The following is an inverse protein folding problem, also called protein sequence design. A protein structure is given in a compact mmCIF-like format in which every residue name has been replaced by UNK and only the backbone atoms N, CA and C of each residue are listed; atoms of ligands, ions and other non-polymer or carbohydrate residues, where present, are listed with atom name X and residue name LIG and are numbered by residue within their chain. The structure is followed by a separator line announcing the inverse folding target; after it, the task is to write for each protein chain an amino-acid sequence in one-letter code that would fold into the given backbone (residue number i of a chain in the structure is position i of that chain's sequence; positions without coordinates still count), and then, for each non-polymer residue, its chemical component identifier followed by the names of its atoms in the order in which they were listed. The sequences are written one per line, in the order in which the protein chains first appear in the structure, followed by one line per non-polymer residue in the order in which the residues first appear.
data_IF_064638246180
#
_entry.id   IF_064638246180
#
_cell.length_a   1.000
_cell.length_b   1.000
_cell.length_c   1.000
_cell.angle_alpha   90.00
_cell.angle_beta   90.00
_cell.angle_gamma   90.00
#
_symmetry.space_group_name_H-M   'P 1'
#
loop_
_entity.id
_entity.type
_entity.pdbx_description
1 polymer ?
#
# COMPACT_ATOMS: atom_id res chain seq x y z
N UNK A 1 -45.86 31.55 -7.57
CA UNK A 1 -45.71 30.42 -7.97
C UNK A 1 -44.27 29.85 -8.57
N UNK A 2 -43.23 29.77 -7.87
CA UNK A 2 -41.92 29.22 -8.24
C UNK A 2 -41.59 27.77 -8.37
N UNK A 3 -40.88 26.83 -9.55
CA UNK A 3 -40.88 25.28 -9.31
C UNK A 3 -39.47 25.70 -9.04
N UNK A 4 -38.85 24.63 -8.17
CA UNK A 4 -37.80 23.95 -7.90
C UNK A 4 -37.07 23.21 -8.71
N UNK A 5 -36.12 23.86 -8.90
CA UNK A 5 -34.82 23.02 -9.69
C UNK A 5 -34.08 22.79 -9.23
N UNK A 6 -33.90 21.55 -8.67
CA UNK A 6 -33.16 20.58 -7.79
C UNK A 6 -33.69 18.64 -8.36
N UNK A 7 -32.49 18.55 -9.42
CA UNK A 7 -32.60 17.34 -9.69
C UNK A 7 -31.88 16.68 -10.77
N UNK A 8 -30.67 17.40 -11.79
CA UNK A 8 -29.86 17.14 -12.66
C UNK A 8 -28.70 17.24 -12.16
N UNK A 9 -28.26 18.11 -11.11
CA UNK A 9 -26.91 18.06 -10.67
C UNK A 9 -26.14 16.46 -9.30
N UNK A 10 -27.37 15.71 -9.02
CA UNK A 10 -27.39 15.08 -8.04
C UNK A 10 -27.20 13.80 -8.72
N UNK A 11 -27.95 13.48 -9.41
CA UNK A 11 -27.91 12.23 -10.53
C UNK A 11 -26.74 12.31 -12.04
N UNK A 12 -25.83 13.43 -11.81
CA UNK A 12 -24.35 13.22 -12.59
C UNK A 12 -23.43 13.19 -11.95
N UNK A 13 -23.71 13.31 -10.58
CA UNK A 13 -22.23 13.12 -9.24
C UNK A 13 -22.90 11.86 -9.19
N UNK A 14 -24.27 10.90 -8.86
CA UNK A 14 -23.90 9.61 -8.60
C UNK A 14 -23.69 8.46 -9.84
N UNK A 15 -23.97 9.22 -10.92
CA UNK A 15 -23.64 8.13 -12.10
C UNK A 15 -21.58 8.44 -12.37
N UNK A 16 -21.00 9.89 -11.98
CA UNK A 16 -19.69 9.50 -11.39
C UNK A 16 -19.49 9.28 -10.84
N UNK A 17 -19.53 9.07 -9.87
CA UNK A 17 -19.57 8.01 -8.27
C UNK A 17 -19.21 6.79 -8.93
N UNK A 18 -20.92 6.36 -9.57
CA UNK A 18 -20.67 4.84 -10.50
C UNK A 18 -19.22 4.24 -11.12
N UNK A 19 -19.03 5.19 -11.80
CA UNK A 19 -17.90 5.53 -12.92
C UNK A 19 -16.69 5.72 -13.06
N UNK A 20 -16.25 6.54 -11.34
CA UNK A 20 -15.04 6.43 -11.08
C UNK A 20 -14.65 4.99 -10.95
N UNK A 21 -14.09 4.65 -11.43
CA UNK A 21 -13.40 3.62 -11.64
C UNK A 21 -12.51 3.45 -10.38
N UNK A 22 -12.95 2.89 -9.21
CA UNK A 22 -11.79 2.97 -8.51
C UNK A 22 -9.97 2.49 -8.89
N UNK A 23 -9.82 3.71 -8.25
CA UNK A 23 -8.37 3.59 -8.66
C UNK A 23 -7.73 2.19 -8.45
N UNK A 24 -7.19 1.75 -8.79
CA UNK A 24 -6.42 0.18 -8.12
C UNK A 24 -5.31 0.96 -7.92
N UNK A 25 -4.64 0.61 -6.07
CA UNK A 25 -3.48 1.29 -5.02
C UNK A 25 -2.86 0.40 -4.98
N UNK A 26 -1.64 1.20 -5.23
CA UNK A 26 -0.34 -0.22 -5.46
C UNK A 26 -0.06 -0.05 -3.20
N UNK A 27 -0.05 -0.84 -2.43
CA UNK A 27 0.52 -0.56 -1.23
C UNK A 27 2.04 -1.51 -0.74
N UNK A 28 2.91 -0.75 -0.90
CA UNK A 28 4.08 -1.73 -0.36
C UNK A 28 3.64 -2.18 1.00
N UNK A 29 4.47 -3.32 1.48
CA UNK A 29 4.48 -3.95 2.74
C UNK A 29 5.88 -4.40 2.93
N UNK A 30 6.57 -4.04 3.82
CA UNK A 30 7.62 -4.82 4.03
C UNK A 30 7.86 -5.57 4.85
N UNK A 31 8.47 -6.70 4.15
CA UNK A 31 9.03 -8.26 4.71
C UNK A 31 9.44 -8.22 5.99
N UNK A 32 9.74 -8.51 7.34
CA UNK A 32 10.84 -8.63 8.32
C UNK A 32 10.63 -10.06 8.38
N UNK A 33 12.04 -10.61 8.14
CA UNK A 33 12.28 -11.96 8.48
C UNK A 33 12.71 -12.25 10.08
N UNK A 34 12.62 -11.59 10.82
CA UNK A 34 12.56 -11.43 12.25
C UNK A 34 10.61 -11.49 12.94
N UNK A 35 10.32 -11.68 12.06
CA UNK A 35 8.49 -12.01 12.56
C UNK A 35 7.90 -13.56 12.52
N UNK A 36 7.43 -13.65 13.73
CA UNK A 36 6.92 -15.03 13.77
C UNK A 36 5.59 -15.12 13.00
N UNK A 37 5.21 -14.02 13.22
CA UNK A 37 3.65 -13.77 12.76
C UNK A 37 3.32 -13.24 11.58
N UNK A 38 3.94 -13.16 10.89
CA UNK A 38 4.24 -11.94 9.89
C UNK A 38 2.65 -12.29 8.46
N UNK A 39 2.56 -13.72 8.44
CA UNK A 39 1.35 -14.04 8.21
C UNK A 39 -0.17 -13.90 8.26
N UNK A 40 0.07 -13.81 9.95
CA UNK A 40 -1.30 -13.58 10.43
C UNK A 40 -1.41 -12.26 10.31
N UNK A 41 -0.43 -10.76 10.22
CA UNK A 41 -0.48 -9.57 10.42
C UNK A 41 -0.39 -8.79 8.96
N UNK A 42 -0.48 -9.66 7.67
CA UNK A 42 -1.13 -9.91 6.44
C UNK A 42 -2.06 -10.31 6.09
N UNK A 43 -2.65 -11.33 7.24
CA UNK A 43 -4.54 -11.46 7.16
C UNK A 43 -5.58 -11.03 7.75
N UNK A 44 -4.91 -10.21 8.99
CA UNK A 44 -5.62 -9.02 9.41
C UNK A 44 -5.48 -7.65 8.98
N UNK A 45 -4.28 -7.60 8.12
CA UNK A 45 -4.69 -6.02 7.17
C UNK A 45 -5.63 -6.77 6.12
N UNK A 46 -5.28 -7.50 5.43
CA UNK A 46 -6.67 -8.39 4.32
C UNK A 46 -8.09 -7.85 5.32
N UNK A 47 -8.18 -8.33 6.09
CA UNK A 47 -9.44 -8.86 6.84
C UNK A 47 -10.32 -7.16 6.93
N UNK A 48 -9.39 -5.98 7.19
CA UNK A 48 -9.43 -4.63 7.17
C UNK A 48 -10.47 -3.83 5.91
N UNK A 49 -9.36 -4.45 4.95
CA UNK A 49 -9.43 -4.11 3.73
C UNK A 49 -10.77 -4.81 3.11
N UNK A 50 -11.38 -5.56 3.81
CA UNK A 50 -12.26 -6.72 3.28
C UNK A 50 -13.69 -6.33 4.06
N UNK A 51 -13.76 -5.83 5.49
CA UNK A 51 -14.47 -5.44 6.16
C UNK A 51 -14.77 -3.63 5.63
N UNK A 52 -14.30 -2.94 4.80
CA UNK A 52 -14.31 -1.90 3.88
C UNK A 52 -14.54 -2.23 2.69
N UNK A 53 -15.43 -3.10 2.19
CA UNK A 53 -15.45 -3.50 1.01
C UNK A 53 -14.41 -3.48 0.09
N UNK A 54 -13.23 -3.39 0.11
CA UNK A 54 -12.61 -3.41 -0.81
C UNK A 54 -11.79 -4.85 -1.21
N UNK A 55 -11.32 -5.30 -2.54
CA UNK A 55 -11.19 -6.06 -3.12
C UNK A 55 -9.58 -6.03 -2.84
N UNK A 56 -9.18 -7.11 -2.78
CA UNK A 56 -7.78 -7.17 -1.89
C UNK A 56 -6.54 -8.28 -2.88
N UNK A 57 -5.43 -7.57 -3.82
CA UNK A 57 -4.39 -8.85 -4.25
C UNK A 57 -3.20 -8.52 -3.40
N UNK A 58 -2.71 -9.65 -2.52
CA UNK A 58 -1.65 -9.44 -2.35
C UNK A 58 -0.59 -10.12 -2.58
N UNK A 59 0.49 -10.02 -3.19
CA UNK A 59 1.25 -10.51 -3.92
C UNK A 59 2.57 -10.61 -3.14
N UNK A 60 3.23 -11.85 -2.43
CA UNK A 60 3.82 -12.18 -1.91
C UNK A 60 4.83 -12.15 -2.51
N UNK A 61 6.15 -11.28 -2.46
CA UNK A 61 7.62 -11.47 -3.08
C UNK A 61 8.61 -11.94 -1.31
N UNK A 62 7.93 -12.18 -0.19
CA UNK A 62 8.70 -12.05 1.06
C UNK A 62 9.89 -13.49 0.80
N UNK A 63 10.63 -13.46 1.65
CA UNK A 63 11.65 -14.27 1.93
C UNK A 63 11.22 -15.83 1.76
N UNK A 64 9.69 -15.84 2.62
CA UNK A 64 8.95 -16.86 3.08
C UNK A 64 7.76 -17.83 1.92
N UNK A 65 7.92 -16.61 1.06
CA UNK A 65 6.58 -16.72 0.32
C UNK A 65 7.28 -18.06 -0.59
N UNK A 66 6.08 -18.59 -1.32
CA UNK A 66 6.60 -20.10 -2.48
C UNK A 66 7.25 -19.02 -3.78
N UNK A 67 7.60 -19.95 -4.21
CA UNK A 67 8.65 -19.49 -5.63
C UNK A 67 7.80 -19.24 -6.71
N UNK A 68 7.62 -17.94 -7.29
CA UNK A 68 6.47 -18.11 -8.41
C UNK A 68 6.65 -19.27 -9.83
N UNK A 69 5.79 -19.77 -10.22
CA UNK A 69 5.79 -20.98 -10.78
C UNK A 69 6.51 -20.31 -12.27
N UNK A 70 6.83 -21.39 -13.27
CA UNK A 70 7.20 -20.54 -14.44
C UNK A 70 5.74 -19.68 -15.27
N UNK A 71 5.11 -20.49 -14.95
CA UNK A 71 3.43 -19.91 -15.68
C UNK A 71 3.16 -18.29 -15.64
N UNK A 72 3.98 -17.80 -14.30
CA UNK A 72 3.49 -16.88 -13.86
C UNK A 72 4.22 -15.47 -14.82
N UNK A 73 5.69 -16.12 -15.23
CA UNK A 73 6.53 -15.37 -16.69
C UNK A 73 5.14 -15.38 -18.13
N UNK A 74 4.27 -16.14 -17.81
CA UNK A 74 3.28 -16.11 -19.18
C UNK A 74 2.32 -15.53 -19.08
N UNK A 75 1.44 -15.91 -17.84
CA UNK A 75 0.16 -15.07 -17.43
C UNK A 75 0.60 -14.90 -16.00
N UNK A 76 0.02 -13.94 -15.60
CA UNK A 76 -0.15 -13.75 -14.15
C UNK A 76 -0.90 -14.28 -13.42
N UNK A 77 -2.00 -13.56 -14.38
CA UNK A 77 -3.62 -13.82 -13.94
C UNK A 77 -4.03 -15.43 -13.63
N UNK A 78 -3.27 -16.02 -14.22
CA UNK A 78 -3.36 -17.97 -14.22
C UNK A 78 -3.41 -18.45 -13.12
N UNK A 79 -2.36 -17.63 -12.20
CA UNK A 79 -1.26 -17.58 -11.09
C UNK A 79 -1.72 -16.92 -9.80
N UNK A 80 -2.93 -16.07 -9.72
CA UNK A 80 -3.34 -15.53 -9.00
C UNK A 80 -4.63 -16.49 -8.07
N UNK A 81 -4.64 -17.04 -7.20
CA UNK A 81 -4.98 -17.89 -6.15
C UNK A 81 -6.56 -17.11 -5.25
N UNK A 82 -7.61 -16.70 -5.20
CA UNK A 82 -8.72 -16.74 -4.65
C UNK A 82 -9.06 -17.27 -3.55
N UNK A 83 -8.32 -16.49 -2.36
CA UNK A 83 -8.38 -17.10 -1.02
C UNK A 83 -9.87 -17.02 -0.10
N UNK A 84 -10.54 -15.68 -0.50
CA UNK A 84 -11.49 -15.57 -0.18
C UNK A 84 -12.68 -14.48 -1.50
N UNK A 85 -14.14 -14.34 -0.93
CA UNK A 85 -14.47 -13.41 -2.08
C UNK A 85 -13.41 -11.83 -2.19
N UNK A 86 -12.90 -11.85 -1.65
CA UNK A 86 -12.59 -10.46 -1.40
C UNK A 86 -11.32 -10.21 -1.05
N UNK A 87 -10.10 -11.54 -1.10
CA UNK A 87 -8.99 -11.40 -1.15
C UNK A 87 -8.34 -12.26 -2.28
N UNK A 88 -7.69 -11.64 -2.94
CA UNK A 88 -6.46 -13.02 -3.89
C UNK A 88 -4.82 -13.17 -3.31
N UNK A 89 -4.19 -14.06 -3.74
CA UNK A 89 -3.37 -14.48 -3.73
C UNK A 89 -2.44 -14.29 -4.73
N UNK A 90 -1.00 -13.87 -4.90
CA UNK A 90 -0.31 -14.43 -5.56
C UNK A 90 1.37 -14.38 -5.36
N UNK A 91 2.03 -15.71 -5.60
CA UNK A 91 3.20 -16.24 -4.83
C UNK A 91 4.25 -15.46 -5.82
N UNK A 92 5.03 -14.40 -5.49
CA UNK A 92 5.94 -13.49 -6.60
C UNK A 92 7.50 -13.89 -6.27
N UNK A 93 8.10 -14.36 -4.79
CA UNK A 93 9.15 -14.77 -4.65
C UNK A 93 10.31 -15.05 -5.97
N UNK A 94 11.14 -13.99 -5.91
CA UNK A 94 12.13 -14.14 -7.06
C UNK A 94 11.45 -13.33 -8.32
N UNK A 95 10.32 -13.24 -8.48
CA UNK A 95 9.73 -12.79 -9.90
C UNK A 95 9.81 -11.39 -9.82
N UNK A 96 10.00 -10.67 -9.15
CA UNK A 96 10.41 -9.31 -9.77
C UNK A 96 11.62 -8.91 -10.00
N UNK A 97 12.53 -9.76 -9.97
CA UNK A 97 14.04 -9.55 -10.21
C UNK A 97 13.95 -9.93 -12.09
N UNK A 98 12.65 -10.75 -12.54
CA UNK A 98 12.61 -11.20 -14.16
C UNK A 98 12.33 -9.80 -14.98
N UNK A 99 11.86 -8.57 -14.21
CA UNK A 99 11.12 -7.37 -14.73
C UNK A 99 11.74 -6.48 -15.00
N UNK A 100 13.46 -6.60 -14.45
CA UNK A 100 14.02 -5.48 -14.10
C UNK A 100 14.87 -4.83 -15.09
N UNK A 101 14.71 -3.32 -15.73
CA UNK A 101 15.11 -2.78 -16.50
C UNK A 101 16.40 -2.27 -16.38
N UNK A 102 16.90 -1.75 -17.87
CA UNK A 102 18.43 -1.18 -17.58
C UNK A 102 18.96 -0.11 -16.62
N UNK A 103 18.23 0.73 -15.80
CA UNK A 103 17.73 1.35 -14.93
C UNK A 103 17.71 0.81 -13.44
N UNK A 104 18.17 -0.87 -13.50
CA UNK A 104 18.00 -1.76 -12.02
C UNK A 104 16.55 -1.36 -11.30
N UNK A 105 15.52 -0.87 -11.95
CA UNK A 105 14.05 -0.84 -11.74
C UNK A 105 13.29 -1.76 -12.40
N UNK A 106 11.70 -2.26 -11.59
CA UNK A 106 10.96 -3.52 -11.45
C UNK A 106 9.87 -2.78 -12.10
N UNK A 107 9.58 -1.48 -12.04
CA UNK A 107 8.23 -1.05 -12.05
C UNK A 107 7.18 -1.88 -12.99
N UNK A 108 7.81 -2.44 -14.17
CA UNK A 108 7.17 -2.92 -14.70
C UNK A 108 6.37 -4.15 -14.54
N UNK A 109 6.98 -4.38 -13.20
CA UNK A 109 6.03 -5.79 -12.55
C UNK A 109 4.73 -5.15 -11.92
N UNK A 110 4.67 -3.87 -11.08
CA UNK A 110 3.76 -3.59 -10.97
C UNK A 110 2.64 -3.06 -12.16
N UNK A 111 3.41 -2.70 -13.14
CA UNK A 111 2.19 -2.74 -14.31
C UNK A 111 1.66 -4.12 -14.91
N UNK A 112 2.01 -4.86 -15.05
CA UNK A 112 1.75 -6.61 -15.24
C UNK A 112 0.96 -7.21 -14.41
N UNK A 113 1.03 -6.17 -12.87
CA UNK A 113 0.48 -7.25 -11.89
C UNK A 113 -0.92 -6.29 -12.09
N UNK A 114 -1.20 -5.30 -12.09
CA UNK A 114 -2.44 -4.00 -12.70
C UNK A 114 -3.42 -4.52 -13.99
N UNK A 115 -2.69 -5.42 -14.94
CA UNK A 115 -3.36 -5.66 -16.34
C UNK A 115 -3.66 -7.13 -15.59
N UNK A 116 -2.75 -7.77 -14.67
CA UNK A 116 -3.41 -9.08 -14.39
C UNK A 116 -4.87 -9.33 -13.45
N UNK A 117 -4.67 -8.45 -12.60
CA UNK A 117 -6.33 -8.04 -11.70
C UNK A 117 -6.71 -6.85 -11.16
N UNK A 118 -7.33 -6.77 -12.44
CA UNK A 118 -8.15 -5.50 -12.85
C UNK A 118 -9.47 -5.19 -11.82
N UNK A 119 -9.73 -6.17 -10.93
CA UNK A 119 -10.81 -6.12 -10.40
C UNK A 119 -10.36 -5.82 -8.84
N UNK A 120 -8.56 -5.55 -8.55
CA UNK A 120 -8.18 -5.47 -7.46
C UNK A 120 -8.68 -3.92 -6.69
N UNK A 121 -8.65 -3.46 -5.88
CA UNK A 121 -8.63 -2.57 -5.27
C UNK A 121 -7.65 -1.95 -4.70
N UNK A 122 -7.31 -2.64 -3.92
CA UNK A 122 -5.63 -3.10 -3.48
C UNK A 122 -5.15 -3.87 -3.70
N UNK A 123 -3.63 -3.39 -4.01
CA UNK A 123 -2.33 -4.44 -4.02
C UNK A 123 -1.49 -4.24 -3.04
N UNK A 124 -1.92 -5.34 -2.01
CA UNK A 124 -0.33 -5.19 -1.11
C UNK A 124 0.58 -6.14 -1.67
N UNK A 125 1.75 -5.27 -1.98
CA UNK A 125 3.19 -5.78 -2.36
C UNK A 125 4.02 -6.09 -1.18
N UNK A 126 4.03 -7.33 -1.04
CA UNK A 126 4.80 -7.90 0.46
C UNK A 126 5.81 -8.41 0.08
N UNK A 127 7.29 -7.41 0.32
CA UNK A 127 7.89 -7.81 -0.29
C UNK A 127 9.75 -7.22 1.10
N UNK A 128 10.94 -7.34 0.20
CA UNK A 128 12.01 -6.90 0.76
C UNK A 128 12.42 -5.55 0.61
N UNK A 129 12.79 -4.34 1.72
CA UNK A 129 12.53 -2.94 1.20
C UNK A 129 13.56 -3.22 0.40
N UNK A 130 14.61 -3.60 0.17
CA UNK A 130 15.49 -3.49 -1.34
C UNK A 130 14.83 -3.71 -2.49
N UNK A 131 13.71 -4.92 -2.29
CA UNK A 131 12.70 -4.74 -3.65
C UNK A 131 11.76 -3.55 -3.84
N UNK A 132 11.19 -3.89 -2.85
CA UNK A 132 9.82 -2.35 -2.96
C UNK A 132 11.06 -0.84 -3.06
N UNK A 133 12.09 -0.85 -3.34
CA UNK A 133 13.01 0.26 -3.24
C UNK A 133 13.26 0.16 -4.87
N UNK A 134 13.22 -0.77 -5.46
CA UNK A 134 13.30 -0.95 -7.26
C UNK A 134 11.92 -0.83 -7.39
N UNK A 135 10.50 -1.03 -7.30
CA UNK A 135 9.43 -1.27 -7.32
C UNK A 135 8.88 0.27 -7.35
N UNK A 136 9.09 0.91 -6.40
CA UNK A 136 8.37 2.02 -5.98
C UNK A 136 9.33 3.24 -6.16
N UNK A 137 10.70 3.38 -6.51
CA UNK A 137 11.29 4.36 -6.44
C UNK A 137 10.49 5.56 -7.52
N UNK A 138 10.73 6.81 -6.90
CA UNK A 138 10.10 8.48 -7.35
C UNK A 138 11.35 9.32 -8.34
N UNK A 139 12.61 8.50 -8.10
CA UNK A 139 13.92 9.15 -8.99
C UNK A 139 12.89 9.70 -9.88
N UNK A 140 12.71 8.78 -10.95
CA UNK A 140 12.52 9.30 -12.17
C UNK A 140 11.10 10.61 -12.50
N UNK A 141 11.71 11.74 -12.63
CA UNK A 141 10.77 12.64 -13.31
C UNK A 141 9.91 12.63 -14.01
N UNK A 142 9.37 11.54 -14.84
CA UNK A 142 8.62 11.69 -16.04
C UNK A 142 7.38 10.94 -15.57
N UNK A 143 7.16 10.20 -14.88
CA UNK A 143 5.90 9.81 -14.27
C UNK A 143 4.97 10.24 -13.85
N UNK A 144 3.99 10.68 -14.21
CA UNK A 144 2.72 11.26 -13.77
C UNK A 144 2.74 11.07 -11.62
N UNK A 145 3.29 11.90 -10.90
CA UNK A 145 2.84 11.77 -9.70
C UNK A 145 1.66 10.91 -9.16
N UNK A 146 2.20 9.33 -9.37
CA UNK A 146 1.86 8.61 -8.22
C UNK A 146 1.89 8.37 -7.28
N UNK A 147 0.47 8.76 -6.86
CA UNK A 147 0.34 9.23 -5.62
C UNK A 147 1.57 8.71 -4.68
N UNK A 148 2.36 9.42 -3.75
CA UNK A 148 3.36 9.52 -2.65
C UNK A 148 2.98 8.16 -1.97
N UNK A 149 3.56 6.67 -2.47
CA UNK A 149 3.39 5.19 -1.82
C UNK A 149 3.90 5.72 -0.39
N UNK A 150 3.08 5.15 0.33
CA UNK A 150 2.94 5.21 2.16
C UNK A 150 3.37 3.90 2.44
N UNK A 151 4.50 3.00 2.71
CA UNK A 151 4.79 1.86 2.97
C UNK A 151 4.06 1.81 4.40
N UNK A 152 3.67 0.48 4.59
CA UNK A 152 3.40 -0.52 5.66
C UNK A 152 4.52 -1.36 6.28
N UNK A 153 5.10 -1.01 7.19
CA UNK A 153 6.16 -1.41 8.27
C UNK A 153 5.93 -2.80 8.92
N UNK A 154 6.14 -4.03 8.86
CA UNK A 154 5.58 -4.96 9.66
C UNK A 154 6.74 -5.36 11.15
N UNK A 155 6.39 -5.16 12.16
CA UNK A 155 7.01 -5.76 13.28
C UNK A 155 6.93 -6.00 14.30
N UNK A 156 7.63 -6.86 15.00
CA UNK A 156 6.79 -7.53 16.52
C UNK A 156 7.95 -6.55 17.78
N UNK A 157 7.31 -7.16 18.69
CA UNK A 157 7.75 -6.69 20.03
C UNK A 157 8.86 -7.28 20.14
N UNK A 158 10.18 -7.51 19.49
CA UNK A 158 11.16 -8.11 19.58
C UNK A 158 12.70 -7.22 18.90
N UNK A 159 13.78 -7.21 19.78
CA UNK A 159 14.59 -6.45 19.42
C UNK A 159 15.17 -6.39 17.82
N UNK A 160 15.59 -7.97 17.53
CA UNK A 160 15.55 -8.01 16.36
C UNK A 160 14.82 -7.72 14.70
N UNK A 161 13.17 -7.43 15.25
CA UNK A 161 12.49 -7.39 14.24
C UNK A 161 12.25 -5.66 14.30
N UNK A 162 12.15 -4.77 15.14
CA UNK A 162 12.19 -3.48 15.40
C UNK A 162 13.83 -2.73 14.61
N UNK A 163 15.02 -3.04 14.63
CA UNK A 163 16.18 -3.45 14.43
C UNK A 163 16.06 -3.51 12.92
N UNK A 164 15.45 -4.44 12.30
CA UNK A 164 15.14 -4.72 10.79
C UNK A 164 14.01 -3.51 10.50
N UNK A 165 13.28 -3.33 11.20
CA UNK A 165 12.02 -2.55 10.76
C UNK A 165 12.82 -0.85 10.54
N UNK A 166 13.48 -0.45 11.39
CA UNK A 166 14.04 0.67 11.55
C UNK A 166 15.30 1.05 10.05
N UNK A 167 15.80 -0.32 9.79
CA UNK A 167 17.20 -0.13 8.83
C UNK A 167 16.02 -0.54 7.13
N UNK A 168 14.72 -0.95 7.17
CA UNK A 168 13.64 -0.87 6.51
C UNK A 168 13.32 0.39 5.65
N UNK A 169 12.78 1.58 6.85
CA UNK A 169 12.36 2.66 6.83
C UNK A 169 13.58 3.47 6.29
N UNK A 170 14.60 3.68 6.82
CA UNK A 170 16.03 3.84 6.18
C UNK A 170 16.15 3.66 4.66
N UNK A 171 16.00 2.01 4.37
CA UNK A 171 16.27 2.37 3.06
C UNK A 171 15.00 2.88 1.95
N UNK A 172 14.20 2.47 2.38
CA UNK A 172 12.77 3.27 1.78
C UNK A 172 12.81 4.99 1.86
N UNK A 173 13.13 5.26 3.01
CA UNK A 173 13.67 7.05 2.67
C UNK A 173 14.20 7.33 1.99
N UNK A 174 15.73 6.89 1.80
CA UNK A 174 16.73 7.31 1.36
C UNK A 174 17.25 7.12 -0.58
N UNK A 175 16.53 5.72 -0.12
CA UNK A 175 16.54 5.02 -1.93
C UNK A 175 15.29 5.57 -2.69
N UNK A 176 14.18 4.77 -2.07
CA UNK A 176 13.02 5.10 -2.86
C UNK A 176 12.35 6.75 -3.03
N UNK A 177 13.02 7.61 -1.69
CA UNK A 177 11.95 8.48 -1.73
C UNK A 177 10.88 8.51 -0.79
N UNK A 178 10.97 7.51 -0.19
CA UNK A 178 9.48 7.14 0.62
C UNK A 178 9.50 7.10 2.16
N UNK A 179 9.82 8.94 3.07
CA UNK A 179 9.99 9.32 4.08
C UNK A 179 8.81 8.85 5.15
N UNK A 180 7.26 8.87 4.37
CA UNK A 180 6.52 8.58 5.22
C UNK A 180 5.61 7.48 5.06
N UNK A 181 5.66 6.79 6.34
CA UNK A 181 5.68 5.24 6.69
C UNK A 181 4.25 4.98 7.49
N UNK A 182 3.39 3.95 7.69
CA UNK A 182 2.99 3.50 8.81
C UNK A 182 3.20 2.21 9.52
N UNK A 183 3.22 2.27 10.51
CA UNK A 183 3.63 0.86 11.53
C UNK A 183 2.56 0.08 11.74
N UNK A 184 3.26 -1.67 11.80
CA UNK A 184 1.52 -2.40 12.28
C UNK A 184 2.68 -3.55 12.94
N UNK A 185 2.36 -3.39 14.35
CA UNK A 185 3.23 -3.88 15.22
C UNK A 185 2.77 -4.66 15.82
N UNK A 186 2.93 -6.24 15.54
CA UNK A 186 2.64 -7.85 16.15
C UNK A 186 3.12 -7.55 17.66
N UNK A 187 2.27 -7.69 18.90
CA UNK A 187 2.31 -7.40 19.81
C UNK A 187 1.07 -7.98 20.84
N UNK A 188 1.20 -8.31 21.89
CA UNK A 188 -0.15 -8.92 23.03
C UNK A 188 -1.03 -7.34 23.45
N UNK A 189 -1.88 -7.45 23.92
CA UNK A 189 -2.70 -6.55 24.19
C UNK A 189 -2.25 -5.97 25.15
N UNK A 190 -1.55 -6.10 26.05
CA UNK A 190 -1.09 -5.48 27.20
C UNK A 190 0.14 -5.51 26.83
N UNK A 191 0.47 -4.96 26.10
CA UNK A 191 2.74 -4.93 25.70
C UNK A 191 2.90 -3.55 26.18
N UNK A 192 3.30 -2.92 27.06
CA UNK A 192 3.89 -1.86 27.62
C UNK A 192 4.77 -1.17 26.80
N UNK A 193 5.26 -2.37 25.65
CA UNK A 193 6.02 -1.74 24.99
C UNK A 193 5.65 -1.35 23.40
N UNK A 194 4.52 -1.37 23.41
CA UNK A 194 4.21 -1.37 21.82
C UNK A 194 3.98 -0.12 21.51
N UNK A 195 3.71 0.84 22.53
CA UNK A 195 3.89 2.08 22.32
C UNK A 195 5.06 2.78 22.04
N UNK A 196 6.10 2.55 22.97
CA UNK A 196 7.24 2.75 22.90
C UNK A 196 8.16 2.53 21.99
N UNK A 197 7.84 1.23 21.26
CA UNK A 197 8.73 0.97 20.21
C UNK A 197 8.38 1.76 18.85
N UNK A 198 7.09 2.21 19.14
CA UNK A 198 6.34 2.83 17.73
C UNK A 198 6.73 4.41 17.76
N UNK A 199 6.92 5.15 19.23
CA UNK A 199 7.55 6.23 19.74
C UNK A 199 8.88 6.63 18.87
N UNK A 200 9.75 5.45 19.49
CA UNK A 200 11.02 5.24 19.65
C UNK A 200 11.41 5.40 17.89
N UNK A 201 10.66 4.49 17.13
CA UNK A 201 11.19 4.54 16.08
C UNK A 201 10.77 5.45 15.03
N UNK A 202 9.47 6.33 15.44
CA UNK A 202 9.32 7.48 14.74
C UNK A 202 10.47 8.52 15.63
N UNK A 203 11.10 8.54 16.47
CA UNK A 203 12.07 9.60 17.20
C UNK A 203 12.94 9.20 16.52
N UNK A 204 13.71 8.28 16.20
CA UNK A 204 14.92 7.73 15.73
C UNK A 204 14.94 8.57 13.75
N UNK A 205 13.90 8.07 13.38
CA UNK A 205 13.53 7.99 12.02
C UNK A 205 13.35 9.54 11.58
N UNK A 206 12.51 10.13 12.40
CA UNK A 206 12.75 11.83 12.14
C UNK A 206 14.08 12.53 12.43
N UNK A 207 14.56 12.06 13.30
CA UNK A 207 16.35 12.82 13.80
C UNK A 207 17.45 12.67 13.03
N UNK A 208 16.92 10.96 12.15
CA UNK A 208 18.63 10.64 11.29
C UNK A 208 18.47 10.89 10.21
N UNK A 209 16.89 10.79 9.70
CA UNK A 209 16.60 11.31 7.86
C UNK A 209 15.30 11.59 7.58
N UNK A 210 14.47 12.50 8.75
CA UNK A 210 13.39 13.00 8.34
C UNK A 210 12.12 11.72 7.63
N UNK A 211 12.30 10.91 8.52
CA UNK A 211 10.98 9.88 8.35
C UNK A 211 9.95 9.88 9.30
N UNK A 212 8.77 10.11 8.83
CA UNK A 212 7.44 10.13 9.28
C UNK A 212 6.76 9.22 9.55
N UNK A 213 6.47 8.48 10.94
CA UNK A 213 5.80 7.96 11.45
C UNK A 213 4.27 8.30 11.38
N UNK A 214 3.29 8.21 9.68
CA UNK A 214 1.99 8.61 9.98
C UNK A 214 1.23 8.30 10.74
N UNK A 215 0.94 6.94 10.73
CA UNK A 215 0.16 6.05 11.93
C UNK A 215 0.58 4.79 12.46
N UNK A 216 0.31 4.17 13.15
CA UNK A 216 0.46 2.77 13.91
C UNK A 216 -0.58 1.56 14.20
N UNK A 217 -0.56 0.87 14.20
CA UNK A 217 -1.72 0.04 14.90
C UNK A 217 -1.16 -1.14 15.86
N UNK A 218 -1.48 -1.71 16.81
CA UNK A 218 -0.86 -2.95 17.41
C UNK A 218 -2.06 -3.94 17.17
N UNK A 219 -1.10 -5.38 17.02
CA UNK A 219 -2.06 -6.67 16.34
C UNK A 219 -1.24 -7.58 17.31
N UNK A 220 -2.85 -8.14 17.77
CA UNK A 220 -2.61 -9.47 18.82
C UNK A 220 -2.35 -10.72 17.88
N UNK A 221 -0.64 -10.91 17.36
CA UNK A 221 -0.95 -12.28 16.72
C UNK A 221 -1.98 -13.13 17.10
N UNK A 222 -1.91 -13.74 18.42
CA UNK A 222 -2.66 -14.70 19.17
C UNK A 222 -4.71 -14.67 19.39
N UNK A 223 -4.98 -13.51 19.06
CA UNK A 223 -6.22 -13.11 18.72
C UNK A 223 -6.69 -13.99 17.71
N UNK A 224 -8.32 -13.81 18.14
CA UNK A 224 -8.70 -14.93 17.25
C UNK A 224 -9.08 -14.09 15.71
N UNK A 225 -9.08 -15.08 14.63
CA UNK A 225 -9.07 -14.46 13.13
C UNK A 225 -10.72 -13.55 12.64
N UNK A 226 -11.18 -14.26 14.00
CA UNK A 226 -12.92 -13.73 13.55
C UNK A 226 -13.24 -12.59 13.93
N UNK A 227 -12.44 -11.94 15.04
CA UNK A 227 -12.76 -10.77 15.77
C UNK A 227 -12.15 -9.40 14.65
N UNK A 228 -12.92 -8.27 14.80
CA UNK A 228 -12.84 -7.32 14.34
C UNK A 228 -11.76 -6.30 14.04
N UNK A 229 -10.85 -5.90 13.01
CA UNK A 229 -9.91 -4.93 13.23
C UNK A 229 -10.23 -4.15 13.72
N UNK A 230 -8.99 -3.94 14.71
CA UNK A 230 -8.92 -2.87 16.04
C UNK A 230 -8.88 -0.92 14.77
N UNK A 231 -9.61 -0.59 16.10
CA UNK A 231 -9.99 1.25 15.23
C UNK A 231 -8.49 1.50 14.82
N UNK A 232 -6.97 1.27 15.45
CA UNK A 232 -5.72 1.90 15.16
C UNK A 232 -5.79 1.31 13.54
N UNK A 233 -5.99 0.00 13.42
CA UNK A 233 -5.71 -0.94 12.26
C UNK A 233 -6.48 -0.15 10.89
N UNK A 234 -7.78 -0.32 11.40
CA UNK A 234 -8.92 -0.08 10.74
C UNK A 234 -8.64 1.73 10.37
N UNK A 235 -8.13 2.66 11.01
CA UNK A 235 -8.05 3.56 10.54
C UNK A 235 -6.39 4.10 9.32
N UNK A 236 -5.29 3.24 9.17
CA UNK A 236 -4.50 2.16 8.70
C UNK A 236 -5.40 2.62 7.34
N UNK A 237 -6.15 1.62 7.09
CA UNK A 237 -7.21 1.04 6.08
C UNK A 237 -7.34 2.27 5.61
N UNK A 238 -7.98 3.04 6.32
CA UNK A 238 -9.14 3.99 6.05
C UNK A 238 -8.27 4.65 4.91
N UNK A 239 -7.58 5.39 5.31
CA UNK A 239 -6.31 6.66 4.69
C UNK A 239 -5.91 5.87 2.99
N UNK A 240 -6.00 4.39 3.03
CA UNK A 240 -5.43 3.90 1.79
C UNK A 240 -6.97 3.95 1.11
N UNK A 241 -7.98 3.86 1.54
CA UNK A 241 -9.21 3.88 0.95
C UNK A 241 -10.10 5.22 0.38
N UNK A 242 -9.92 6.02 1.36
CA UNK A 242 -9.82 7.57 0.69
C UNK A 242 -8.76 8.16 0.01
N UNK A 243 -9.26 8.48 -1.61
CA UNK A 243 -8.62 8.71 -1.86
C UNK A 243 -8.68 10.72 -2.28
N UNK A 244 -7.58 11.29 -2.71
CA UNK A 244 -7.04 12.19 -2.56
C UNK A 244 -8.86 12.78 -4.09
N UNK A 245 -9.75 12.98 -2.93
CA UNK A 245 -10.98 13.84 -4.02
C UNK A 245 -10.63 15.60 -4.37
N UNK A 246 -9.25 15.83 -3.92
CA UNK A 246 -8.78 17.38 -4.66
C UNK A 246 -8.62 16.90 -5.79
N UNK A 247 -9.81 17.48 -6.60
CA UNK A 247 -9.88 18.11 -7.76
C UNK A 247 -9.07 19.14 -7.80
N UNK A 248 -8.31 19.07 -8.28
CA UNK A 248 -7.35 20.15 -8.99
C UNK A 248 -7.80 21.31 -10.15
N UNK A 249 -8.18 22.11 -9.33
CA UNK A 249 -9.06 22.82 -10.34
C UNK A 249 -8.02 23.14 -11.88
N UNK A 250 -8.60 22.98 -12.76
CA UNK A 250 -8.35 22.93 -13.94
C UNK A 250 -7.87 24.08 -14.38
N UNK A 251 -6.71 24.56 -14.48
CA UNK A 251 -6.25 26.17 -14.50
C UNK A 251 -6.97 26.27 -16.03
N UNK A 252 -7.97 27.12 -16.05
CA UNK A 252 -8.56 27.81 -17.75
C UNK A 252 -7.13 28.45 -17.98
N UNK A 253 -6.48 28.30 -19.11
CA UNK A 253 -5.60 28.72 -19.39
C UNK A 253 -6.34 29.50 -20.51
N UNK A 254 -6.32 30.73 -19.62
CA UNK A 254 -7.27 32.37 -20.29
C UNK A 254 -5.43 32.47 -21.37
N UNK A 255 -5.35 31.73 -22.76
CA UNK A 255 -4.53 32.18 -23.59
C UNK A 255 -4.71 33.28 -24.19
N UNK A 256 -4.82 34.47 -24.29
CA UNK A 256 -4.43 35.80 -25.22
C UNK A 256 -5.63 35.53 -26.61
N UNK A 257 -6.61 36.81 -26.43
CA UNK A 257 -6.93 37.25 -27.39
C UNK A 257 -6.60 38.69 -27.61
N UNK A 258 -5.43 38.62 -28.26
CA UNK A 258 -4.81 40.84 -27.86
C UNK A 258 -4.04 40.19 -29.21
N UNK A 259 -4.88 40.37 -30.60
CA UNK A 259 -4.09 40.92 -31.80
C UNK A 259 -5.14 41.23 -32.50
N UNK A 260 -5.71 42.60 -32.33
CA UNK A 260 -6.34 43.64 -33.64
C UNK A 260 -6.21 45.07 -33.00
N UNK A 261 -5.45 45.62 -33.10
CA UNK A 261 -5.81 46.95 -33.55
C UNK A 261 -3.86 47.49 -34.21
#
# INVERSE_FOLDING_TARGET
MSLPTHSHDDQATGLRQMFAHRRMRFVPVVSNPHIGFGGVLLERLCTAFAERQATTLVVDAGERAGAAGEMALVDLGQCIEPLSKKVSYLAANGLSIRFVDAAGSTRAFLQRIGEAAPESDIVLVHASASELCRMFSQKNPGAAASESACPIVLAEDHPASVTHAYAAIKLLAQRAGLPVFDLVLGAAPQSPRAGRIASQLASCTDLYFGGVLRDWARVDPAGDATEPPGAELDRIVAHRLVGDFTARPARLDIAASAAFS
#
